data_IF_638824871800
#
_entry.id   IF_638824871800
#
_cell.length_a   1.000
_cell.length_b   1.000
_cell.length_c   1.000
_cell.angle_alpha   90.00
_cell.angle_beta   90.00
_cell.angle_gamma   90.00
#
_symmetry.space_group_name_H-M   'P 1'
#
loop_
_entity.id
_entity.type
_entity.pdbx_description
1 polymer ?
#
# COMPACT_ATOMS: atom_id res chain seq x y z
N UNK A 1 -3.68 -21.55 -11.44
CA UNK A 1 -3.77 -20.55 -11.41
C UNK A 1 -3.91 -20.08 -9.75
N UNK A 2 -3.26 -20.15 -8.47
CA UNK A 2 -3.03 -19.45 -7.47
C UNK A 2 -3.78 -17.88 -7.47
N UNK A 3 -4.71 -17.61 -7.52
CA UNK A 3 -5.52 -16.33 -7.19
C UNK A 3 -4.86 -15.92 -5.96
N UNK A 4 -3.68 -15.23 -6.45
CA UNK A 4 -3.21 -14.48 -4.99
C UNK A 4 -3.90 -13.26 -4.15
N UNK A 5 -4.40 -13.65 -3.41
CA UNK A 5 -5.09 -13.12 -2.40
C UNK A 5 -5.46 -11.52 -1.83
N UNK A 6 -6.39 -10.37 -3.23
CA UNK A 6 -6.48 -9.54 -2.93
C UNK A 6 -7.37 -9.39 -1.51
N UNK A 7 -7.10 -8.98 -0.72
CA UNK A 7 -7.90 -8.85 0.74
C UNK A 7 -8.17 -7.00 0.55
N UNK A 8 -9.65 -6.58 0.86
CA UNK A 8 -10.41 -5.43 1.33
C UNK A 8 -9.92 -5.35 2.73
N UNK A 9 -9.11 -4.52 3.18
CA UNK A 9 -8.88 -3.76 4.70
C UNK A 9 -9.90 -2.46 4.91
N UNK A 10 -10.04 -2.23 5.77
CA UNK A 10 -10.44 -1.20 6.62
C UNK A 10 -9.18 -0.88 7.35
N UNK A 11 -9.19 0.58 7.98
CA UNK A 11 -7.98 1.34 8.15
C UNK A 11 -7.49 0.59 9.62
N UNK A 12 -8.54 0.02 10.70
CA UNK A 12 -8.31 -1.09 11.46
C UNK A 12 -8.07 -2.05 11.59
N UNK A 13 -7.93 -3.07 10.44
CA UNK A 13 -7.83 -3.88 9.77
C UNK A 13 -6.37 -3.65 9.66
N UNK A 14 -5.79 -2.63 8.61
CA UNK A 14 -4.52 -2.23 7.98
C UNK A 14 -3.68 -2.19 9.75
N UNK A 15 -4.29 -1.43 10.60
CA UNK A 15 -3.18 -1.70 11.72
C UNK A 15 -3.30 -3.17 11.71
N UNK A 16 -3.93 -3.88 12.15
CA UNK A 16 -3.69 -5.40 12.60
C UNK A 16 -2.74 -6.08 11.98
N UNK A 17 -2.91 -5.71 10.69
CA UNK A 17 -1.87 -6.73 9.45
C UNK A 17 -0.27 -6.49 9.69
N UNK A 18 -0.38 -5.06 9.88
CA UNK A 18 0.90 -4.40 9.61
C UNK A 18 1.52 -5.19 10.79
N UNK A 19 1.26 -4.93 12.13
CA UNK A 19 1.86 -6.15 13.30
C UNK A 19 2.38 -7.26 13.29
N UNK A 20 2.02 -8.17 12.11
CA UNK A 20 2.56 -9.34 11.58
C UNK A 20 4.41 -9.03 10.72
N UNK A 21 3.83 -9.20 9.50
CA UNK A 21 5.63 -9.17 8.56
C UNK A 21 4.91 -8.46 7.47
N UNK A 22 3.78 -7.71 7.28
CA UNK A 22 3.57 -7.02 6.19
C UNK A 22 4.34 -5.86 6.75
N UNK A 23 4.21 -4.91 4.68
CA UNK A 23 4.91 -3.41 4.96
C UNK A 23 3.41 -2.79 4.27
N UNK A 24 4.11 -0.88 4.60
CA UNK A 24 2.65 -0.30 4.02
C UNK A 24 3.14 0.15 3.17
N UNK A 25 2.55 0.52 1.67
CA UNK A 25 2.85 1.16 0.80
C UNK A 25 1.76 2.44 0.70
N UNK A 26 1.95 3.69 0.64
CA UNK A 26 1.23 5.33 0.35
C UNK A 26 1.61 5.18 -0.86
N UNK A 27 0.35 5.63 -2.21
CA UNK A 27 0.57 5.69 -3.27
C UNK A 27 -0.58 6.94 -3.80
N UNK A 28 -0.20 7.74 -2.56
CA UNK A 28 -0.88 8.82 -3.17
C UNK A 28 -0.02 10.04 -4.26
N UNK A 29 -0.32 10.70 -4.48
CA UNK A 29 -0.14 11.92 -4.44
C UNK A 29 0.75 12.42 -3.82
N UNK A 30 1.90 13.41 -3.95
CA UNK A 30 2.61 13.79 -3.26
C UNK A 30 1.89 14.96 -2.12
N UNK A 31 1.35 16.01 -2.70
CA UNK A 31 0.37 16.89 -2.34
C UNK A 31 -0.54 16.30 -1.09
N UNK A 32 -1.03 15.10 -1.49
CA UNK A 32 -1.94 14.52 -0.31
C UNK A 32 -1.61 14.16 0.75
N UNK A 33 -0.08 14.03 0.89
CA UNK A 33 0.59 13.50 2.15
C UNK A 33 0.92 14.13 3.33
N UNK A 34 0.82 15.46 2.92
CA UNK A 34 1.72 16.25 3.95
C UNK A 34 0.21 16.93 4.62
N UNK A 35 -1.17 16.61 4.54
CA UNK A 35 -1.94 17.09 5.17
C UNK A 35 -2.76 15.62 5.95
N UNK A 36 -2.51 14.96 5.49
CA UNK A 36 -3.07 13.19 5.89
C UNK A 36 -2.08 12.49 5.94
N UNK A 37 -1.96 11.97 7.63
CA UNK A 37 -0.91 10.42 7.78
C UNK A 37 -1.66 9.38 7.69
N UNK A 38 -1.59 8.24 7.63
CA UNK A 38 -1.71 7.07 7.99
C UNK A 38 -1.66 6.77 9.74
N UNK A 39 -2.28 6.19 10.31
CA UNK A 39 -1.96 5.71 11.93
C UNK A 39 -1.14 4.21 11.54
N UNK A 40 -0.44 3.66 10.30
CA UNK A 40 0.24 2.79 10.22
C UNK A 40 1.55 3.53 10.20
N UNK A 41 2.51 2.20 10.99
CA UNK A 41 4.13 2.26 11.62
C UNK A 41 4.74 2.61 10.55
N UNK A 42 5.91 1.95 9.69
CA UNK A 42 6.74 2.33 8.65
C UNK A 42 5.72 1.93 7.53
N UNK A 43 6.15 3.31 6.55
CA UNK A 43 5.25 3.36 5.40
C UNK A 43 6.20 3.77 4.68
N UNK A 44 6.23 2.92 3.69
CA UNK A 44 7.41 3.26 2.10
C UNK A 44 6.01 4.44 1.25
N UNK A 45 6.83 5.39 0.97
CA UNK A 45 6.23 5.86 -0.33
C UNK A 45 6.65 5.89 -1.42
N UNK A 46 5.60 5.85 -2.65
CA UNK A 46 5.75 5.66 -4.03
C UNK A 46 4.42 5.93 -4.71
N UNK A 47 4.25 6.85 -5.32
CA UNK A 47 3.38 7.54 -5.78
C UNK A 47 2.89 6.88 -6.85
N UNK A 48 1.45 6.36 -7.27
CA UNK A 48 0.97 5.49 -8.29
C UNK A 48 1.70 5.56 -9.40
N UNK A 49 2.12 6.99 -10.01
CA UNK A 49 2.31 7.24 -11.14
C UNK A 49 3.91 6.53 -11.41
N UNK A 50 4.73 6.00 -10.17
CA UNK A 50 5.98 5.65 -10.29
C UNK A 50 6.17 4.41 -10.25
N UNK A 51 4.51 3.81 -9.32
CA UNK A 51 4.45 2.57 -8.77
C UNK A 51 5.01 1.47 -9.79
N UNK A 52 4.54 1.51 -11.12
CA UNK A 52 4.85 0.15 -12.22
C UNK A 52 6.73 0.31 -12.53
N UNK A 53 7.35 1.37 -12.51
CA UNK A 53 8.79 1.52 -12.76
C UNK A 53 9.30 1.10 -11.24
N UNK A 54 8.97 1.49 -10.09
CA UNK A 54 9.61 1.32 -9.00
C UNK A 54 9.26 -0.25 -8.11
N UNK A 55 7.79 -0.96 -8.44
CA UNK A 55 7.80 -2.13 -7.78
C UNK A 55 8.53 -2.87 -7.26
N UNK A 56 9.76 -2.91 -8.00
CA UNK A 56 10.79 -3.82 -8.16
C UNK A 56 11.81 -3.22 -6.60
N UNK A 57 11.40 -2.54 -6.18
CA UNK A 57 12.30 -1.89 -4.97
C UNK A 57 11.73 -2.26 -3.96
N UNK A 58 10.32 -2.19 -3.47
CA UNK A 58 9.69 -3.43 -2.68
C UNK A 58 10.33 -4.94 -2.42
N UNK A 59 9.86 -5.18 -1.23
CA UNK A 59 10.24 -6.87 -0.85
C UNK A 59 9.60 -7.61 -1.39
N UNK A 60 9.96 -8.43 -2.24
CA UNK A 60 9.11 -9.51 -3.03
C UNK A 60 8.59 -10.98 -1.94
N UNK A 61 9.24 -11.12 -0.66
CA UNK A 61 8.71 -11.95 0.16
C UNK A 61 7.86 -11.38 1.70
N UNK A 62 7.51 -10.22 0.96
CA UNK A 62 6.35 -9.24 2.29
C UNK A 62 4.91 -9.04 1.93
N UNK A 63 4.06 -9.05 2.59
CA UNK A 63 2.53 -8.66 2.27
C UNK A 63 2.87 -6.94 2.29
N UNK A 64 1.91 -6.79 0.92
CA UNK A 64 2.04 -5.51 0.83
C UNK A 64 0.43 -4.87 1.20
N UNK A 65 0.49 -3.78 2.65
CA UNK A 65 -0.57 -3.11 2.32
C UNK A 65 -0.74 -1.87 1.66
N UNK A 66 -1.34 -1.66 0.67
CA UNK A 66 -1.55 -0.75 -0.15
C UNK A 66 -2.33 0.65 0.24
N UNK A 67 -2.08 1.56 0.51
CA UNK A 67 -2.92 2.68 0.71
C UNK A 67 -2.78 4.24 0.01
N UNK A 68 -4.50 4.34 -0.28
CA UNK A 68 -4.47 5.49 -0.66
C UNK A 68 -5.65 6.49 0.00
N UNK A 69 -5.85 8.05 -0.53
CA UNK A 69 -7.07 8.33 -0.13
C UNK A 69 -8.50 7.63 0.02
N UNK A 70 -8.97 7.44 -1.06
CA UNK A 70 -10.81 6.55 -1.26
C UNK A 70 -10.52 5.20 -1.50
N UNK A 71 -9.00 4.84 -1.89
CA UNK A 71 -9.44 3.08 -1.90
C UNK A 71 -9.47 3.10 -3.58
N UNK A 72 -8.83 4.02 -4.10
CA UNK A 72 -9.28 3.86 -5.70
C UNK A 72 -7.83 3.38 -6.63
N UNK A 73 -6.66 4.21 -5.99
CA UNK A 73 -5.53 4.09 -6.57
C UNK A 73 -4.59 2.81 -6.09
N UNK A 74 -5.11 2.68 -4.92
CA UNK A 74 -4.36 1.68 -3.71
C UNK A 74 -4.63 0.31 -4.97
N UNK A 75 -6.32 0.12 -5.43
CA UNK A 75 -6.44 -1.11 -6.09
C UNK A 75 -5.87 -1.47 -7.30
N UNK A 76 -5.67 -0.17 -8.10
CA UNK A 76 -5.01 -0.12 -9.46
C UNK A 76 -3.45 -0.90 -9.40
N UNK A 77 -3.00 -0.24 -8.32
CA UNK A 77 -1.55 -0.50 -7.90
C UNK A 77 -1.60 -2.04 -7.86
N UNK A 78 -2.24 -2.62 -7.03
CA UNK A 78 -2.52 -4.13 -7.07
C UNK A 78 -1.93 -5.02 -8.10
N UNK A 79 -2.45 -4.71 -9.81
CA UNK A 79 -2.01 -5.44 -11.01
C UNK A 79 -0.61 -5.20 -11.49
N UNK A 80 -0.14 -4.73 -10.75
CA UNK A 80 1.72 -4.67 -10.82
C UNK A 80 2.22 -6.15 -10.21
#
# INVERSE_FOLDING_TARGET
>A
MNQEKLIYLSGNEAITYQNGDAISLDVRPEFETTMHVFDLGKINYIPHTETAHRFHELPADKTLIIADAVGLRSKEVCFF
#
